data_IF_984364633859
#
_entry.id   IF_984364633859
#
_cell.length_a   1.000
_cell.length_b   1.000
_cell.length_c   1.000
_cell.angle_alpha   90.00
_cell.angle_beta   90.00
_cell.angle_gamma   90.00
#
_symmetry.space_group_name_H-M   'P 1'
#
loop_
_entity.id
_entity.type
_entity.pdbx_description
1 polymer ?
#
# COMPACT_ATOMS: atom_id res chain seq x y z
N UNK A 1 60.38 60.67 -20.31
CA UNK A 1 60.00 60.11 -21.37
C UNK A 1 59.27 58.91 -20.95
N UNK A 2 57.55 58.60 -21.13
CA UNK A 2 56.95 57.24 -20.50
C UNK A 2 56.47 55.93 -20.08
N UNK A 3 56.24 56.19 -18.71
CA UNK A 3 55.70 55.27 -17.88
C UNK A 3 54.89 54.91 -18.77
N UNK A 4 54.93 53.41 -19.42
CA UNK A 4 53.72 52.27 -19.68
C UNK A 4 52.59 52.08 -18.67
N UNK A 5 51.61 52.72 -18.91
CA UNK A 5 50.25 51.93 -18.00
C UNK A 5 49.86 50.70 -17.94
N UNK A 6 49.92 50.24 -17.13
CA UNK A 6 48.94 48.83 -17.06
C UNK A 6 47.69 49.38 -17.13
N UNK A 7 46.98 49.44 -18.47
CA UNK A 7 45.38 49.55 -18.65
C UNK A 7 45.20 47.85 -19.20
N UNK A 8 44.64 46.88 -18.53
CA UNK A 8 43.91 45.55 -18.75
C UNK A 8 42.73 45.78 -17.58
N UNK A 9 42.35 47.17 -17.92
CA UNK A 9 40.63 47.17 -17.68
C UNK A 9 39.80 46.71 -18.67
N UNK A 10 39.73 45.69 -18.68
CA UNK A 10 38.59 45.08 -19.82
C UNK A 10 37.27 45.83 -19.13
N UNK A 11 36.58 46.11 -20.54
CA UNK A 11 35.16 47.28 -19.67
C UNK A 11 34.04 45.54 -19.44
N UNK A 12 34.28 45.38 -17.84
CA UNK A 12 32.77 44.45 -17.35
C UNK A 12 31.51 44.96 -17.98
N UNK A 13 31.05 44.12 -19.08
CA UNK A 13 29.85 44.78 -19.35
C UNK A 13 28.80 44.39 -18.40
N UNK A 14 27.66 45.39 -18.34
CA UNK A 14 26.84 45.10 -17.85
C UNK A 14 25.88 43.63 -17.80
N UNK A 15 26.15 43.29 -19.10
CA UNK A 15 25.66 41.25 -18.49
C UNK A 15 26.67 40.55 -18.40
N UNK A 16 27.86 40.77 -18.15
CA UNK A 16 29.12 39.98 -17.44
C UNK A 16 28.49 40.24 -16.17
N UNK A 17 28.43 41.42 -15.29
CA UNK A 17 28.19 41.51 -14.06
C UNK A 17 27.05 41.26 -13.46
N UNK A 18 25.91 41.04 -14.37
CA UNK A 18 24.37 40.83 -13.98
C UNK A 18 24.77 38.97 -13.95
N UNK A 19 25.52 38.56 -15.24
CA UNK A 19 25.19 36.76 -15.04
C UNK A 19 26.30 36.39 -14.30
N UNK A 20 27.02 37.27 -13.25
CA UNK A 20 28.19 36.65 -11.87
C UNK A 20 27.28 36.94 -11.02
N UNK A 21 26.94 37.79 -10.58
CA UNK A 21 26.12 37.95 -9.60
C UNK A 21 24.83 37.20 -9.66
N UNK A 22 24.37 36.87 -10.42
CA UNK A 22 23.06 35.96 -10.34
C UNK A 22 23.40 34.52 -10.49
N UNK A 23 24.95 33.99 -10.85
CA UNK A 23 25.45 32.92 -10.71
C UNK A 23 25.70 32.41 -9.32
N UNK A 24 26.26 33.81 -8.69
CA UNK A 24 27.20 33.49 -7.52
C UNK A 24 26.31 33.80 -6.36
N UNK A 25 25.54 34.87 -6.34
CA UNK A 25 24.81 35.46 -5.68
C UNK A 25 23.22 35.04 -5.38
N UNK A 26 23.08 35.54 -6.24
CA UNK A 26 21.14 35.27 -6.89
C UNK A 26 20.46 33.99 -6.41
N UNK A 27 21.19 33.21 -7.29
CA UNK A 27 20.89 31.65 -7.31
C UNK A 27 21.07 30.87 -5.78
N UNK A 28 22.19 31.39 -4.92
CA UNK A 28 22.29 30.72 -3.85
C UNK A 28 21.41 31.46 -3.15
N UNK A 29 21.27 32.42 -3.07
CA UNK A 29 20.36 33.63 -2.36
C UNK A 29 18.85 33.02 -2.43
N UNK A 30 18.43 32.50 -3.42
CA UNK A 30 17.24 32.07 -3.35
C UNK A 30 16.95 31.11 -3.36
N UNK A 31 17.83 30.04 -3.59
CA UNK A 31 17.96 28.42 -3.09
C UNK A 31 18.00 28.48 -1.53
N UNK A 32 18.41 29.64 -1.04
CA UNK A 32 18.70 29.41 0.55
C UNK A 32 16.86 29.66 1.38
N UNK A 33 16.45 31.06 0.54
CA UNK A 33 15.35 31.43 0.70
C UNK A 33 14.27 30.28 0.58
N UNK A 34 14.49 29.53 -0.37
CA UNK A 34 13.43 28.40 -0.70
C UNK A 34 13.48 27.03 0.44
N UNK A 35 14.76 27.18 0.67
CA UNK A 35 15.29 25.50 1.89
C UNK A 35 14.44 26.06 3.06
N UNK A 36 14.86 27.34 3.40
CA UNK A 36 14.25 28.39 4.48
C UNK A 36 12.48 28.16 4.56
N UNK A 37 11.82 28.30 3.30
CA UNK A 37 10.22 28.87 3.35
C UNK A 37 9.95 27.26 3.46
N UNK A 38 10.64 25.80 2.94
CA UNK A 38 10.26 24.72 3.58
C UNK A 38 10.07 24.44 4.55
N UNK A 39 11.66 24.39 4.98
CA UNK A 39 11.34 23.95 6.65
C UNK A 39 10.83 24.86 7.59
N UNK A 40 10.50 25.78 7.37
CA UNK A 40 9.92 26.78 8.15
C UNK A 40 7.75 26.25 8.31
N UNK A 41 7.49 25.81 6.94
CA UNK A 41 6.09 24.78 6.93
C UNK A 41 5.96 23.50 7.54
N UNK A 42 7.19 23.12 7.08
CA UNK A 42 7.60 21.52 7.40
C UNK A 42 7.67 21.34 8.53
N UNK A 43 7.79 22.10 9.56
CA UNK A 43 8.02 21.96 11.25
C UNK A 43 7.22 23.00 11.77
N UNK A 44 5.94 23.60 10.59
CA UNK A 44 5.02 24.55 11.86
C UNK A 44 4.44 23.27 13.10
N UNK A 45 3.55 23.77 13.63
CA UNK A 45 3.10 22.61 14.73
C UNK A 45 1.73 21.66 13.94
N UNK A 46 1.42 22.48 13.05
CA UNK A 46 0.35 21.36 12.54
C UNK A 46 0.82 20.83 11.39
N UNK A 47 1.97 20.77 11.02
CA UNK A 47 2.93 19.96 10.03
C UNK A 47 2.67 18.40 10.50
N UNK A 48 2.16 17.46 8.97
CA UNK A 48 1.51 16.54 8.82
C UNK A 48 0.37 16.05 9.81
N UNK A 49 -0.27 17.09 10.61
CA UNK A 49 -1.86 16.89 10.88
C UNK A 49 -2.91 17.24 10.59
N UNK A 50 -2.38 18.68 10.03
CA UNK A 50 -3.49 19.33 9.31
C UNK A 50 -3.78 18.52 7.72
N UNK A 51 -4.95 18.72 7.55
CA UNK A 51 -5.74 17.69 6.55
C UNK A 51 -6.06 18.90 5.51
N UNK A 52 -6.02 18.84 4.39
CA UNK A 52 -7.10 19.88 3.51
C UNK A 52 -6.87 19.42 1.81
N UNK A 53 -8.04 20.50 1.29
CA UNK A 53 -7.86 19.52 -0.01
C UNK A 53 -6.37 20.09 -0.90
N UNK A 54 -5.94 19.67 -1.92
CA UNK A 54 -5.44 20.59 -2.97
C UNK A 54 -5.19 21.86 -3.39
N UNK A 55 -4.05 22.68 -3.64
CA UNK A 55 -4.22 24.06 -3.55
C UNK A 55 -5.10 23.95 -5.30
N UNK A 56 -5.85 24.88 -5.58
CA UNK A 56 -6.69 25.15 -6.47
C UNK A 56 -6.19 25.52 -7.81
N UNK A 57 -4.95 25.82 -7.77
CA UNK A 57 -4.17 26.75 -8.61
C UNK A 57 -3.33 25.33 -10.15
N UNK A 58 -3.47 24.37 -9.40
CA UNK A 58 -2.55 23.37 -10.23
C UNK A 58 -3.33 22.38 -10.92
N UNK A 59 -3.63 22.36 -12.54
CA UNK A 59 -4.16 21.69 -13.31
C UNK A 59 -3.93 19.97 -13.15
N UNK A 60 -3.64 19.25 -12.33
CA UNK A 60 -3.29 17.91 -12.10
C UNK A 60 -4.77 17.29 -10.71
N UNK A 61 -5.28 18.48 -10.43
CA UNK A 61 -5.68 18.42 -8.74
C UNK A 61 -7.10 17.71 -8.82
N UNK A 62 -7.51 16.63 -10.25
CA UNK A 62 -8.81 16.44 -10.63
C UNK A 62 -9.40 14.84 -9.54
N UNK A 63 -7.54 14.26 -9.38
CA UNK A 63 -7.99 13.15 -8.46
C UNK A 63 -7.62 13.21 -7.31
N UNK A 64 -7.12 14.13 -6.60
CA UNK A 64 -6.97 14.38 -4.89
C UNK A 64 -7.85 14.70 -4.07
N UNK A 65 -8.10 14.00 -3.08
CA UNK A 65 -9.52 14.71 -2.01
C UNK A 65 -9.09 15.21 -1.07
N UNK A 66 -7.83 15.01 -0.90
CA UNK A 66 -7.22 15.56 0.79
C UNK A 66 -5.57 15.39 0.59
N UNK A 67 -5.10 16.18 0.93
CA UNK A 67 -3.54 16.16 1.54
C UNK A 67 -3.08 16.78 2.62
N UNK A 68 -2.06 16.53 3.32
CA UNK A 68 -1.39 17.39 4.23
C UNK A 68 -1.15 18.94 3.94
N UNK A 69 -1.98 19.76 4.33
CA UNK A 69 -1.37 21.47 4.43
C UNK A 69 -0.21 21.76 4.22
N UNK A 70 0.68 21.45 5.28
CA UNK A 70 1.94 21.77 4.79
C UNK A 70 2.71 21.56 3.69
N UNK A 71 2.33 19.83 2.98
CA UNK A 71 2.73 19.65 1.63
C UNK A 71 2.01 21.00 0.29
N UNK A 72 1.06 21.26 0.61
CA UNK A 72 0.37 22.14 -0.10
C UNK A 72 0.93 23.47 -0.26
N UNK A 73 1.76 24.20 0.60
CA UNK A 73 2.42 25.34 1.58
C UNK A 73 3.80 25.22 0.74
N UNK A 74 4.46 23.81 1.43
CA UNK A 74 5.52 23.21 0.58
C UNK A 74 5.98 23.21 -0.87
N UNK A 75 4.73 22.77 -1.54
CA UNK A 75 4.17 23.00 -3.25
C UNK A 75 4.23 24.40 -3.84
N UNK A 76 3.54 25.59 -2.70
CA UNK A 76 3.55 26.91 -3.12
C UNK A 76 4.85 27.28 -3.27
N UNK A 77 5.85 27.01 -2.46
CA UNK A 77 7.07 27.43 -1.54
C UNK A 77 8.48 26.85 -3.24
N UNK A 78 7.84 25.68 -3.68
CA UNK A 78 8.65 25.16 -4.71
C UNK A 78 8.60 25.95 -6.54
N UNK A 79 6.89 26.14 -5.89
CA UNK A 79 6.55 26.53 -6.84
C UNK A 79 6.83 28.11 -7.62
N UNK A 80 6.66 29.05 -5.87
CA UNK A 80 7.38 30.36 -6.14
C UNK A 80 9.05 29.85 -6.55
N UNK A 81 9.94 29.62 -5.76
CA UNK A 81 11.06 29.24 -6.33
C UNK A 81 11.52 28.80 -7.93
N UNK A 82 10.32 28.41 -9.02
CA UNK A 82 10.30 28.26 -9.81
C UNK A 82 10.47 29.29 -10.53
N UNK A 83 9.06 29.87 -10.22
CA UNK A 83 8.61 31.19 -10.67
C UNK A 83 9.90 32.43 -10.98
N UNK A 84 10.68 32.41 -9.83
CA UNK A 84 11.89 33.17 -9.48
C UNK A 84 12.91 32.84 -10.29
N UNK A 85 12.97 31.61 -10.27
CA UNK A 85 14.22 31.22 -11.58
C UNK A 85 13.97 31.49 -12.83
N UNK A 86 12.61 31.35 -13.12
CA UNK A 86 12.66 32.09 -14.10
C UNK A 86 12.55 33.61 -14.59
N UNK A 87 12.23 33.93 -13.65
CA UNK A 87 12.97 35.90 -14.17
C UNK A 87 14.50 36.13 -14.05
N UNK A 88 15.17 34.88 -13.62
CA UNK A 88 16.91 35.43 -13.56
C UNK A 88 17.27 34.62 -14.76
N UNK A 89 16.70 33.87 -15.60
CA UNK A 89 16.39 32.83 -16.73
C UNK A 89 17.14 33.63 -17.73
N UNK A 90 17.08 34.65 -18.08
CA UNK A 90 17.65 35.56 -19.11
C UNK A 90 19.60 35.92 -18.51
N UNK A 91 19.82 36.03 -17.34
CA UNK A 91 20.52 35.72 -16.97
C UNK A 91 21.88 34.94 -16.31
N UNK A 92 21.04 34.06 -15.14
CA UNK A 92 21.36 33.07 -14.56
C UNK A 92 21.57 31.36 -14.98
N UNK A 93 20.99 31.73 -16.76
CA UNK A 93 20.98 30.30 -17.31
C UNK A 93 20.50 29.36 -16.47
N UNK A 94 21.64 27.81 -16.62
CA UNK A 94 20.85 26.82 -15.50
C UNK A 94 21.04 26.82 -14.25
N UNK A 95 22.13 28.03 -13.92
CA UNK A 95 22.17 28.58 -12.34
C UNK A 95 20.94 28.74 -11.53
N UNK A 96 20.13 29.37 -12.49
CA UNK A 96 18.36 29.99 -11.92
C UNK A 96 17.50 28.79 -11.10
N UNK A 97 17.78 27.33 -11.86
CA UNK A 97 17.23 26.47 -11.57
C UNK A 97 17.80 25.39 -10.14
N UNK A 98 18.60 26.45 -9.85
CA UNK A 98 19.35 25.54 -8.43
C UNK A 98 17.83 25.89 -7.05
N UNK A 99 17.29 27.05 -7.70
CA UNK A 99 16.58 27.35 -5.92
C UNK A 99 15.37 26.26 -6.34
N UNK A 100 14.60 25.81 -7.24
CA UNK A 100 13.65 24.91 -7.36
C UNK A 100 14.33 23.74 -7.23
N UNK A 101 15.20 23.35 -7.44
CA UNK A 101 16.01 21.92 -6.97
C UNK A 101 16.50 22.13 -5.47
N UNK A 102 16.87 22.57 -4.62
CA UNK A 102 17.14 23.15 -3.79
C UNK A 102 15.81 22.98 -2.82
N UNK A 103 14.80 23.15 -3.07
CA UNK A 103 13.26 23.59 -2.32
C UNK A 103 12.96 22.10 -2.44
N UNK A 104 13.20 21.43 -3.42
CA UNK A 104 12.85 19.65 -3.62
C UNK A 104 13.27 19.06 -2.81
N UNK A 105 14.97 18.89 -2.81
CA UNK A 105 15.85 18.39 -1.88
C UNK A 105 14.90 18.02 -0.42
N UNK A 106 14.97 19.41 0.15
CA UNK A 106 14.01 20.07 1.33
C UNK A 106 12.69 19.34 1.37
N UNK A 107 12.05 19.30 0.71
CA UNK A 107 10.82 18.65 0.82
C UNK A 107 10.66 17.47 1.24
N UNK A 108 11.86 16.90 0.08
CA UNK A 108 12.02 15.56 -0.02
C UNK A 108 12.19 14.69 1.21
N UNK A 109 13.00 15.16 1.90
CA UNK A 109 14.02 15.07 3.18
C UNK A 109 12.67 14.88 4.42
N UNK A 110 11.72 16.01 4.58
CA UNK A 110 10.95 16.11 5.25
C UNK A 110 9.89 14.84 4.62
N UNK A 111 9.33 14.64 3.60
CA UNK A 111 8.63 13.85 3.15
C UNK A 111 9.02 12.41 3.99
N UNK A 112 10.27 11.58 3.59
CA UNK A 112 11.18 10.65 4.62
C UNK A 112 10.95 10.81 5.99
N UNK A 113 11.32 11.80 6.12
CA UNK A 113 11.22 12.19 7.89
C UNK A 113 10.15 11.43 8.22
N UNK A 114 8.70 12.16 7.90
CA UNK A 114 7.32 12.28 7.77
C UNK A 114 6.58 10.41 7.37
N UNK A 115 7.40 9.58 6.42
CA UNK A 115 7.22 8.32 6.33
C UNK A 115 7.66 7.50 6.67
N UNK A 116 8.80 8.04 7.44
CA UNK A 116 9.78 7.36 8.96
C UNK A 116 9.09 7.39 10.50
N UNK A 117 8.31 8.74 10.32
CA UNK A 117 7.66 8.48 11.71
C UNK A 117 6.29 8.12 12.19
N UNK A 118 5.41 8.34 10.62
CA UNK A 118 3.98 7.65 10.79
C UNK A 118 3.66 5.76 10.81
N UNK A 119 4.88 5.53 10.30
CA UNK A 119 5.04 3.51 10.43
C UNK A 119 5.56 3.74 12.13
N UNK A 120 4.93 2.45 12.10
CA UNK A 120 5.55 1.67 13.94
C UNK A 120 7.40 1.38 13.68
N UNK A 121 7.58 2.27 15.32
CA UNK A 121 9.47 1.66 14.99
C UNK A 121 9.82 0.25 15.00
N UNK A 122 10.90 -0.02 14.33
CA UNK A 122 11.52 -1.26 14.13
C UNK A 122 11.37 -2.26 15.32
N UNK A 123 11.31 -1.93 16.39
CA UNK A 123 11.17 -2.79 17.87
C UNK A 123 9.34 -3.41 17.82
N UNK A 124 8.94 -2.45 17.22
CA UNK A 124 7.55 -3.05 17.72
C UNK A 124 6.76 -2.64 15.65
N UNK A 125 7.62 -3.18 15.08
CA UNK A 125 7.12 -3.32 13.74
C UNK A 125 5.77 -4.24 13.28
N UNK A 126 4.84 -4.18 13.01
CA UNK A 126 3.74 -4.37 12.49
C UNK A 126 4.27 -5.74 11.44
N UNK A 127 3.20 -6.74 11.39
CA UNK A 127 3.59 -7.97 10.17
C UNK A 127 3.73 -7.17 8.41
N UNK A 128 2.51 -5.91 8.86
CA UNK A 128 3.04 -5.47 7.63
C UNK A 128 3.76 -4.86 7.27
N UNK A 129 4.62 -4.04 8.23
CA UNK A 129 6.18 -3.66 7.97
C UNK A 129 6.75 -4.70 7.64
N UNK A 130 7.29 -5.91 8.37
CA UNK A 130 8.33 -6.85 8.24
C UNK A 130 8.02 -7.26 6.53
N UNK A 131 7.28 -7.13 6.55
CA UNK A 131 6.25 -7.77 4.88
C UNK A 131 6.82 -6.61 3.65
N UNK A 132 6.57 -5.59 4.12
CA UNK A 132 7.05 -4.30 3.15
C UNK A 132 8.53 -4.30 3.45
N UNK A 133 9.44 -4.67 4.32
CA UNK A 133 10.86 -4.63 4.32
C UNK A 133 11.50 -5.67 4.08
N UNK A 134 10.91 -6.91 3.31
CA UNK A 134 10.92 -8.13 2.73
C UNK A 134 10.58 -7.50 0.89
N UNK A 135 11.61 -7.65 0.24
CA UNK A 135 12.04 -7.74 -0.90
C UNK A 135 11.17 -8.54 -1.87
N UNK A 136 11.44 -9.99 -1.35
CA UNK A 136 10.32 -10.75 -2.04
C UNK A 136 9.56 -10.99 -1.95
N UNK A 137 8.50 -10.58 -0.79
CA UNK A 137 6.84 -10.22 -0.47
C UNK A 137 6.72 -9.01 -1.62
N UNK A 138 7.39 -7.80 -1.80
CA UNK A 138 7.35 -6.83 -2.52
C UNK A 138 7.66 -7.05 -3.56
N UNK A 139 8.23 -7.58 -4.46
CA UNK A 139 8.72 -8.25 -5.56
C UNK A 139 7.47 -8.96 -6.51
N UNK A 140 6.88 -10.06 -4.94
CA UNK A 140 5.56 -10.86 -5.66
C UNK A 140 4.46 -9.67 -5.84
N UNK A 141 4.27 -9.38 -5.07
CA UNK A 141 2.86 -8.08 -4.75
C UNK A 141 2.99 -6.88 -6.49
N UNK A 142 4.36 -6.67 -6.47
CA UNK A 142 4.39 -5.94 -7.48
C UNK A 142 3.96 -6.69 -9.08
N UNK A 143 4.36 -8.44 -8.95
CA UNK A 143 4.40 -8.78 -10.25
C UNK A 143 2.85 -8.80 -10.29
N UNK A 144 2.02 -8.83 -9.30
CA UNK A 144 0.42 -9.35 -9.64
C UNK A 144 -0.23 -7.84 -10.50
N UNK A 145 -1.15 -9.06 -11.35
CA UNK A 145 -2.27 -8.32 -12.04
C UNK A 145 -2.35 -6.95 -11.81
N UNK A 146 -3.49 -7.09 -9.77
CA UNK A 146 -3.92 -5.87 -9.71
C UNK A 146 -2.89 -4.78 -9.15
N UNK A 147 -1.34 -5.03 -8.84
CA UNK A 147 -0.62 -4.06 -8.57
C UNK A 147 -0.65 -3.22 -10.18
N UNK A 148 -0.03 -4.47 -11.39
CA UNK A 148 -0.04 -3.76 -12.29
C UNK A 148 -1.20 -2.38 -13.01
N UNK A 149 -2.19 -3.13 -13.06
CA UNK A 149 -3.30 -2.41 -13.23
C UNK A 149 -3.01 -0.79 -12.62
N UNK A 150 -2.68 -0.81 -11.38
CA UNK A 150 -3.05 0.13 -10.45
C UNK A 150 -1.60 1.30 -11.29
N UNK A 151 -0.69 1.02 -11.58
CA UNK A 151 0.85 1.44 -11.70
C UNK A 151 1.10 1.77 -13.36
N UNK A 152 0.58 1.22 -13.84
CA UNK A 152 0.69 0.85 -15.46
C UNK A 152 -0.87 0.73 -16.10
N UNK A 153 -1.76 2.17 -16.00
CA UNK A 153 -2.62 2.44 -16.72
C UNK A 153 -3.38 1.77 -18.33
N UNK A 154 -2.13 1.19 -19.09
CA UNK A 154 -2.21 1.09 -19.69
C UNK A 154 -2.22 -0.61 -20.31
N UNK A 155 -1.65 -1.36 -18.95
CA UNK A 155 -1.74 -2.86 -19.00
C UNK A 155 -3.62 -2.86 -18.16
N UNK A 156 -4.67 -3.38 -19.42
CA UNK A 156 -5.85 -3.80 -19.08
C UNK A 156 -5.71 -5.22 -18.24
N UNK A 157 -5.64 -5.01 -16.97
CA UNK A 157 -6.16 -6.84 -16.44
C UNK A 157 -7.67 -7.37 -16.86
N UNK A 158 -8.12 -8.18 -17.43
CA UNK A 158 -8.99 -8.99 -17.06
C UNK A 158 -9.67 -9.24 -15.63
N UNK A 159 -11.12 -9.18 -15.69
CA UNK A 159 -11.38 -9.81 -14.17
C UNK A 159 -10.61 -10.94 -13.88
N UNK A 160 -11.01 -12.20 -15.13
CA UNK A 160 -10.23 -12.74 -14.29
C UNK A 160 -8.92 -13.27 -13.65
N UNK A 161 -7.83 -12.29 -14.57
CA UNK A 161 -6.52 -12.42 -14.18
C UNK A 161 -6.46 -11.65 -12.62
N UNK A 162 -7.71 -10.62 -12.19
CA UNK A 162 -7.46 -9.97 -11.25
C UNK A 162 -7.80 -11.43 -10.02
N UNK A 163 -9.28 -12.00 -10.76
CA UNK A 163 -9.33 -13.07 -9.73
C UNK A 163 -8.10 -14.01 -9.20
N UNK A 164 -7.23 -14.26 -10.53
CA UNK A 164 -6.38 -15.22 -10.09
C UNK A 164 -5.08 -14.54 -9.37
N UNK A 165 -5.41 -13.39 -9.47
CA UNK A 165 -3.90 -12.25 -8.26
C UNK A 165 -4.34 -12.58 -7.55
N UNK A 166 -5.56 -12.57 -6.74
CA UNK A 166 -6.08 -12.33 -5.45
C UNK A 166 -6.24 -13.33 -4.83
N UNK A 167 -6.25 -14.26 -5.70
CA UNK A 167 -6.20 -16.32 -5.19
C UNK A 167 -4.59 -16.53 -4.98
N UNK A 168 -3.89 -16.00 -5.77
CA UNK A 168 -2.36 -16.44 -5.59
C UNK A 168 -1.71 -15.60 -4.84
N UNK A 169 -2.28 -14.32 -4.08
CA UNK A 169 -2.18 -13.26 -3.21
C UNK A 169 -2.27 -13.67 -1.83
N UNK A 170 -3.35 -14.49 -1.99
CA UNK A 170 -3.92 -15.32 -0.41
C UNK A 170 -3.22 -15.95 -0.12
N UNK A 171 -2.63 -17.21 -1.22
CA UNK A 171 -2.04 -18.47 -0.78
C UNK A 171 -0.62 -18.00 -0.43
N UNK A 172 0.15 -16.91 -1.15
CA UNK A 172 1.43 -16.85 -0.83
C UNK A 172 1.72 -16.32 0.58
N UNK A 173 0.89 -15.33 0.52
CA UNK A 173 0.79 -14.61 2.11
C UNK A 173 0.09 -15.45 3.28
N UNK A 174 -0.26 -16.07 3.10
CA UNK A 174 -0.76 -17.28 4.04
C UNK A 174 0.29 -18.40 4.43
N UNK A 175 1.02 -18.77 3.05
CA UNK A 175 2.14 -19.54 3.42
C UNK A 175 3.32 -19.13 3.85
N UNK A 176 3.41 -17.93 3.94
CA UNK A 176 4.77 -16.79 4.28
C UNK A 176 4.39 -16.47 5.98
N UNK A 177 2.87 -16.70 6.68
CA UNK A 177 3.58 -16.83 8.23
C UNK A 177 3.23 -18.03 8.51
N UNK A 178 3.37 -19.24 7.98
CA UNK A 178 3.57 -20.92 8.34
C UNK A 178 2.79 -20.68 9.60
N UNK A 179 3.00 -21.47 10.57
CA UNK A 179 2.08 -22.21 11.27
C UNK A 179 1.33 -20.74 12.56
N UNK A 180 2.54 -19.44 12.69
CA UNK A 180 2.50 -18.52 13.68
C UNK A 180 1.05 -18.21 13.63
N UNK A 181 0.51 -17.98 14.33
CA UNK A 181 -0.62 -16.86 15.01
C UNK A 181 0.05 -15.29 14.55
N UNK A 182 -1.06 -14.76 14.16
CA UNK A 182 -0.72 -13.83 14.26
C UNK A 182 -1.05 -12.58 15.41
N UNK A 183 -0.29 -12.13 16.15
CA UNK A 183 -1.00 -11.66 17.39
C UNK A 183 -1.35 -10.20 17.41
N UNK A 184 -2.39 -9.65 18.19
CA UNK A 184 -2.33 -8.01 18.29
C UNK A 184 -1.49 -7.29 18.50
N UNK A 185 0.03 -7.34 18.95
CA UNK A 185 0.87 -6.67 18.77
C UNK A 185 1.04 -6.51 17.39
N UNK A 186 1.52 -7.57 16.53
CA UNK A 186 1.62 -7.53 15.10
C UNK A 186 0.51 -6.79 14.26
N UNK A 187 -0.30 -6.01 14.87
CA UNK A 187 -1.61 -5.36 13.86
C UNK A 187 -1.14 -4.03 14.29
N UNK A 188 -1.89 -2.97 13.46
CA UNK A 188 -1.74 -1.66 13.68
C UNK A 188 -3.59 -1.31 13.99
N UNK A 189 -4.08 -1.16 15.15
CA UNK A 189 -5.60 -0.84 15.55
C UNK A 189 -6.14 0.11 15.82
N UNK A 190 -4.90 1.49 15.54
CA UNK A 190 -5.53 2.47 15.43
C UNK A 190 -5.50 2.68 14.18
N UNK A 191 -7.17 3.30 13.77
CA UNK A 191 -7.75 3.55 12.47
C UNK A 191 -7.18 4.92 12.19
N UNK A 192 -6.58 5.21 13.12
CA UNK A 192 -6.32 6.92 13.01
C UNK A 192 -4.86 7.15 11.95
N UNK A 193 -3.91 6.18 12.55
CA UNK A 193 -2.71 6.27 11.84
C UNK A 193 -2.78 5.55 10.90
N UNK A 194 -3.65 4.84 10.46
CA UNK A 194 -3.67 4.06 9.23
C UNK A 194 -4.24 5.01 8.20
N UNK A 195 -5.54 6.31 8.57
CA UNK A 195 -5.91 7.28 8.00
C UNK A 195 -4.87 8.07 7.50
N UNK A 196 -3.71 8.21 8.56
CA UNK A 196 -2.52 8.91 8.35
C UNK A 196 -1.59 8.75 7.10
N UNK A 197 -1.85 7.73 6.85
CA UNK A 197 -0.82 6.77 6.39
C UNK A 197 -1.45 6.73 4.73
N UNK A 198 -2.92 6.55 4.87
CA UNK A 198 -3.65 6.80 3.31
C UNK A 198 -3.81 8.68 2.85
N UNK A 199 -3.75 9.48 3.55
CA UNK A 199 -3.26 11.13 3.45
C UNK A 199 -2.01 11.02 3.22
N UNK A 200 -1.23 10.28 3.84
CA UNK A 200 0.36 10.02 3.50
C UNK A 200 0.83 10.18 1.69
N UNK A 201 0.28 8.99 1.94
CA UNK A 201 -0.25 8.22 0.34
C UNK A 201 -0.77 9.03 -1.01
N UNK A 202 -1.57 10.19 -0.75
CA UNK A 202 -2.49 10.69 -1.80
C UNK A 202 -1.48 12.07 -1.84
N UNK A 203 -0.94 12.49 -0.73
CA UNK A 203 0.23 13.71 -0.58
C UNK A 203 0.98 13.69 -1.69
N UNK A 204 2.01 12.58 -1.81
CA UNK A 204 3.31 12.53 -2.18
C UNK A 204 2.68 11.63 -3.49
N UNK A 205 1.60 10.93 -4.14
CA UNK A 205 1.24 11.12 -5.10
C UNK A 205 0.98 11.94 -5.96
N UNK A 206 -0.07 13.41 -5.09
CA UNK A 206 -0.07 14.41 -5.56
C UNK A 206 1.27 15.33 -6.01
N UNK A 207 2.32 14.92 -4.78
CA UNK A 207 3.28 15.97 -4.63
C UNK A 207 4.40 15.40 -6.01
N UNK A 208 4.16 14.16 -6.45
CA UNK A 208 5.08 13.72 -7.33
C UNK A 208 4.48 14.17 -9.21
N UNK A 209 3.27 14.02 -9.27
CA UNK A 209 2.49 14.31 -10.44
C UNK A 209 2.89 15.95 -10.37
N UNK A 210 2.49 16.90 -9.26
CA UNK A 210 3.14 18.20 -9.56
C UNK A 210 4.87 18.48 -10.05
N UNK A 211 5.75 17.56 -9.40
CA UNK A 211 6.96 17.93 -9.73
C UNK A 211 7.14 17.77 -10.85
N UNK A 212 6.63 16.75 -11.33
CA UNK A 212 6.68 16.40 -13.20
C UNK A 212 6.18 17.17 -14.20
N UNK A 213 5.13 18.81 -13.65
CA UNK A 213 4.94 19.68 -14.38
C UNK A 213 5.77 20.60 -14.27
N UNK A 214 7.35 20.65 -13.62
CA UNK A 214 8.00 21.79 -13.41
C UNK A 214 8.58 22.16 -14.38
N UNK A 215 9.18 20.96 -15.35
CA UNK A 215 9.82 21.20 -16.86
C UNK A 215 8.75 22.54 -17.61
N UNK A 216 7.72 22.34 -17.59
CA UNK A 216 7.02 22.86 -18.83
C UNK A 216 6.81 24.13 -18.42
N UNK A 217 6.53 24.17 -16.90
CA UNK A 217 6.33 25.66 -15.99
C UNK A 217 7.51 26.65 -16.66
N UNK A 218 8.43 26.11 -16.51
CA UNK A 218 10.18 26.38 -16.37
C UNK A 218 10.30 27.00 -17.96
N UNK A 219 10.26 26.34 -18.85
CA UNK A 219 10.38 26.34 -20.08
C UNK A 219 8.65 27.32 -20.90
N UNK A 220 7.97 27.72 -20.51
CA UNK A 220 7.42 28.50 -21.23
C UNK A 220 7.96 29.74 -21.27
N UNK A 221 7.16 30.26 -22.56
CA UNK A 221 7.91 31.49 -23.38
C UNK A 221 9.37 32.17 -23.67
N UNK A 222 10.15 30.86 -24.02
CA UNK A 222 11.53 30.55 -24.75
C UNK A 222 12.38 31.05 -23.71
N UNK A 223 12.26 31.14 -22.05
CA UNK A 223 13.40 32.08 -21.45
C UNK A 223 14.56 30.86 -21.03
N UNK A 224 13.82 29.81 -20.62
CA UNK A 224 15.22 28.80 -20.20
C UNK A 224 15.39 27.48 -20.66
N UNK A 225 16.48 27.43 -21.62
CA UNK A 225 17.27 25.84 -21.79
C UNK A 225 17.20 25.17 -20.56
N UNK A 226 16.48 24.28 -20.65
CA UNK A 226 16.81 23.36 -19.62
C UNK A 226 17.96 21.83 -20.16
N UNK A 227 18.55 21.39 -19.07
CA UNK A 227 19.60 20.50 -19.33
C UNK A 227 18.82 19.49 -19.23
N UNK A 228 19.32 18.39 -19.64
CA UNK A 228 18.78 16.86 -19.89
C UNK A 228 19.27 16.59 -17.96
N UNK A 229 20.54 16.92 -17.39
CA UNK A 229 20.56 16.63 -16.21
C UNK A 229 19.50 17.46 -15.13
N UNK A 230 19.19 18.19 -15.68
CA UNK A 230 18.14 18.74 -14.80
C UNK A 230 16.59 18.38 -14.91
N UNK A 231 16.82 17.64 -16.22
CA UNK A 231 15.17 16.98 -16.55
C UNK A 231 15.04 15.86 -15.62
N UNK A 232 16.37 15.04 -15.60
CA UNK A 232 16.78 14.01 -14.72
C UNK A 232 16.87 13.92 -13.20
N UNK A 233 17.00 15.07 -13.07
CA UNK A 233 16.88 15.80 -11.33
C UNK A 233 15.73 15.68 -11.07
N UNK A 234 14.76 16.36 -11.95
CA UNK A 234 13.41 16.52 -11.59
C UNK A 234 13.02 14.95 -11.48
N UNK A 235 13.09 14.05 -12.40
CA UNK A 235 12.18 13.20 -12.51
C UNK A 235 12.81 11.98 -11.56
N UNK A 236 14.10 12.13 -11.10
CA UNK A 236 14.85 11.35 -9.71
C UNK A 236 13.93 12.11 -8.73
N UNK A 237 13.79 13.42 -8.43
CA UNK A 237 13.11 13.93 -7.42
C UNK A 237 11.31 13.51 -6.80
N UNK A 238 10.97 13.83 -8.50
CA UNK A 238 9.44 12.82 -8.62
C UNK A 238 9.34 11.44 -8.01
N UNK A 239 10.41 10.24 -8.01
CA UNK A 239 10.36 9.16 -7.79
C UNK A 239 10.60 8.67 -6.44
N UNK A 240 11.19 9.69 -5.98
CA UNK A 240 10.84 9.71 -4.50
C UNK A 240 9.81 9.93 -3.63
N UNK A 241 9.01 10.59 -4.45
CA UNK A 241 7.36 10.69 -3.46
C UNK A 241 6.84 9.22 -4.54
N UNK A 242 7.27 8.87 -5.71
CA UNK A 242 6.03 7.83 -6.05
C UNK A 242 6.30 6.28 -5.07
N UNK A 243 8.07 6.25 -4.22
CA UNK A 243 8.36 5.09 -3.96
C UNK A 243 7.73 5.26 -2.49
N UNK A 244 7.59 6.30 -1.69
CA UNK A 244 7.10 6.85 -0.49
C UNK A 244 5.45 6.54 -0.51
N UNK A 245 4.75 6.80 -2.01
CA UNK A 245 3.24 6.98 -2.13
C UNK A 245 2.90 5.03 -2.32
N UNK A 246 3.86 4.56 -3.17
CA UNK A 246 3.60 3.17 -3.16
C UNK A 246 4.24 2.21 -2.21
N UNK A 247 4.95 3.12 -1.22
CA UNK A 247 5.09 2.24 0.28
C UNK A 247 4.16 2.31 1.08
N UNK A 248 3.17 3.45 1.17
CA UNK A 248 2.24 3.44 1.96
C UNK A 248 0.95 2.75 1.23
N UNK A 249 0.93 2.69 0.30
CA UNK A 249 -0.28 1.68 -0.12
C UNK A 249 -0.04 0.61 -0.18
N UNK A 250 1.13 -0.15 -0.19
CA UNK A 250 1.26 -1.45 -0.10
C UNK A 250 1.70 -1.94 1.22
N UNK A 251 2.16 -0.88 2.13
CA UNK A 251 1.81 -1.28 3.74
C UNK A 251 -0.01 -1.32 4.34
N UNK A 252 -0.83 -0.15 3.72
CA UNK A 252 -2.26 -0.18 3.95
C UNK A 252 -3.25 -1.61 3.36
N UNK A 253 -2.47 -2.11 2.67
CA UNK A 253 -3.33 -3.25 1.47
C UNK A 253 -2.46 -4.70 2.67
N UNK A 254 -1.60 -4.73 2.55
CA UNK A 254 -1.26 -5.66 3.62
C UNK A 254 -1.20 -6.12 4.79
N UNK A 255 -2.02 -4.43 5.86
CA UNK A 255 -2.34 -4.59 7.17
C UNK A 255 -3.42 -4.87 6.72
N UNK A 256 -4.53 -4.90 5.97
CA UNK A 256 -5.94 -5.36 5.83
C UNK A 256 -6.07 -7.01 5.84
N UNK A 257 -4.81 -7.56 4.87
CA UNK A 257 -4.45 -8.89 4.91
C UNK A 257 -4.79 -9.42 6.35
N UNK A 258 -3.45 -9.03 6.76
CA UNK A 258 -2.86 -9.75 7.99
C UNK A 258 -4.22 -9.45 8.85
N UNK A 259 -4.99 -8.48 9.49
CA UNK A 259 -6.10 -8.07 9.71
C UNK A 259 -7.15 -9.43 9.40
N UNK A 260 -7.19 -10.08 8.53
CA UNK A 260 -7.84 -11.11 8.17
C UNK A 260 -6.98 -12.39 8.73
N UNK A 261 -6.14 -12.50 8.89
CA UNK A 261 -5.61 -13.57 9.70
C UNK A 261 -5.59 -13.20 11.15
N UNK A 262 -5.16 -11.82 11.48
CA UNK A 262 -5.44 -11.78 13.12
C UNK A 262 -6.18 -12.46 13.59
N UNK A 263 -7.66 -11.69 13.24
CA UNK A 263 -8.68 -12.08 13.90
C UNK A 263 -9.79 -13.38 14.06
N UNK A 264 -9.44 -14.02 12.00
CA UNK A 264 -10.10 -15.26 12.26
C UNK A 264 -9.32 -16.55 12.43
N UNK A 265 -7.89 -15.51 12.94
CA UNK A 265 -7.11 -16.73 13.89
C UNK A 265 -7.08 -17.23 15.38
N UNK A 266 -7.82 -15.97 16.22
CA UNK A 266 -8.12 -16.27 17.14
C UNK A 266 -9.18 -17.07 17.77
N UNK A 267 -10.16 -17.27 16.70
CA UNK A 267 -11.13 -18.30 17.22
C UNK A 267 -10.90 -19.23 18.21
N UNK A 268 -9.69 -20.14 18.22
CA UNK A 268 -9.08 -21.33 19.37
C UNK A 268 -9.06 -21.14 20.22
N UNK A 269 -8.96 -19.14 20.97
CA UNK A 269 -8.44 -19.19 22.36
C UNK A 269 -9.61 -18.81 23.04
N UNK A 270 -10.78 -18.97 22.69
CA UNK A 270 -12.19 -18.52 23.01
C UNK A 270 -12.78 -19.12 24.69
N UNK A 271 -11.71 -20.02 24.91
CA UNK A 271 -11.80 -20.84 26.41
C UNK A 271 -11.85 -19.98 27.70
N UNK A 272 -11.86 -19.04 27.82
CA UNK A 272 -11.37 -18.52 29.04
C UNK A 272 -12.09 -16.97 29.18
N UNK A 273 -13.31 -16.85 30.21
CA UNK A 273 -14.22 -16.47 30.64
C UNK A 273 -14.16 -14.51 30.63
N UNK A 274 -14.59 -14.35 28.98
CA UNK A 274 -14.79 -12.72 28.91
C UNK A 274 -15.74 -13.09 27.78
N UNK A 275 -17.51 -12.10 28.03
CA UNK A 275 -18.71 -11.96 27.52
C UNK A 275 -18.32 -12.43 25.96
N UNK A 276 -18.90 -13.82 25.57
CA UNK A 276 -19.38 -13.99 24.23
C UNK A 276 -19.80 -12.83 23.54
N UNK A 277 -18.70 -12.16 22.75
CA UNK A 277 -19.09 -11.24 21.85
C UNK A 277 -19.68 -12.42 20.34
N UNK A 278 -21.16 -12.43 20.29
CA UNK A 278 -22.31 -13.35 19.88
C UNK A 278 -21.67 -13.13 17.90
N UNK A 279 -20.17 -13.41 17.72
CA UNK A 279 -19.55 -13.48 16.41
C UNK A 279 -18.28 -12.90 16.21
N UNK A 280 -17.60 -13.81 17.56
CA UNK A 280 -16.16 -13.91 17.57
C UNK A 280 -15.22 -13.05 16.71
N UNK A 281 -14.41 -13.55 15.90
CA UNK A 281 -13.42 -13.08 15.29
C UNK A 281 -13.80 -12.11 14.17
N UNK A 282 -14.91 -13.23 13.34
CA UNK A 282 -15.23 -12.26 12.27
C UNK A 282 -16.28 -11.62 12.54
N UNK A 283 -16.63 -11.27 13.48
CA UNK A 283 -17.23 -9.72 13.84
C UNK A 283 -16.37 -8.88 14.01
N UNK A 284 -15.38 -8.83 14.78
CA UNK A 284 -14.41 -8.17 14.77
C UNK A 284 -13.56 -7.87 13.50
N UNK A 285 -13.22 -8.47 12.90
CA UNK A 285 -12.83 -8.04 11.68
C UNK A 285 -13.61 -7.33 10.54
N UNK A 286 -15.29 -7.81 10.70
CA UNK A 286 -15.86 -7.22 10.24
C UNK A 286 -15.91 -5.25 10.57
N UNK A 287 -16.20 -5.31 11.50
CA UNK A 287 -16.52 -4.02 12.39
C UNK A 287 -14.57 -3.53 11.92
N UNK A 288 -12.98 -3.82 11.96
CA UNK A 288 -12.20 -3.41 11.61
C UNK A 288 -12.08 -2.61 9.90
N UNK A 289 -12.83 -3.68 9.06
CA UNK A 289 -12.24 -3.38 7.74
C UNK A 289 -13.37 -2.40 7.71
N UNK A 290 -14.75 -2.05 8.35
CA UNK A 290 -15.59 -0.77 8.16
C UNK A 290 -15.08 0.11 8.68
N UNK A 291 -14.58 0.46 10.38
CA UNK A 291 -14.32 1.37 10.22
C UNK A 291 -12.89 2.11 9.86
N UNK A 292 -12.09 1.30 9.06
CA UNK A 292 -11.38 1.49 8.57
C UNK A 292 -11.13 2.08 7.27
N UNK A 293 -12.51 1.69 6.59
CA UNK A 293 -13.25 2.19 5.19
C UNK A 293 -14.44 3.66 5.32
N UNK A 294 -14.51 3.75 6.61
CA UNK A 294 -15.01 4.80 6.91
C UNK A 294 -14.33 6.14 6.92
N UNK A 295 -13.18 5.81 7.80
CA UNK A 295 -12.66 7.01 7.22
C UNK A 295 -11.21 6.95 6.17
N UNK A 296 -11.26 6.09 5.52
CA UNK A 296 -10.30 6.46 4.24
C UNK A 296 -11.07 6.35 3.14
N UNK A 297 -12.26 6.14 3.07
CA UNK A 297 -13.13 6.57 1.52
C UNK A 297 -13.06 8.02 1.11
N UNK A 298 -13.19 8.83 1.64
CA UNK A 298 -12.82 10.07 1.35
C UNK A 298 -11.50 10.78 1.26
N UNK A 299 -10.54 10.26 1.93
CA UNK A 299 -9.45 10.59 1.34
C UNK A 299 -8.33 9.84 0.01
N UNK A 300 -9.00 8.70 -0.17
CA UNK A 300 -8.06 7.96 -1.34
C UNK A 300 -9.27 8.03 -2.41
N UNK A 301 -7.73 8.22 -3.24
CA UNK A 301 -8.89 7.80 -5.04
C UNK A 301 -9.37 6.58 -4.85
N UNK A 302 -10.02 6.33 -5.92
CA UNK A 302 -11.35 5.06 -5.80
C UNK A 302 -10.54 3.77 -5.94
N UNK A 303 -9.78 4.46 -7.02
CA UNK A 303 -8.91 2.65 -7.57
C UNK A 303 -7.76 2.54 -6.57
N UNK A 304 -7.11 3.03 -5.43
CA UNK A 304 -6.09 2.81 -4.77
C UNK A 304 -7.26 2.66 -3.64
N UNK A 305 -7.85 2.60 -3.27
CA UNK A 305 -9.38 2.15 -2.18
C UNK A 305 -9.08 0.78 -2.67
N UNK A 306 -9.47 0.61 -4.00
CA UNK A 306 -10.09 -0.64 -4.77
C UNK A 306 -8.80 -1.90 -4.65
N UNK A 307 -7.51 -1.48 -4.95
CA UNK A 307 -6.42 -2.02 -4.35
C UNK A 307 -6.05 -2.67 -3.09
N UNK A 308 -6.44 -2.08 -2.12
CA UNK A 308 -6.21 -2.05 -0.60
C UNK A 308 -7.56 -2.93 -0.19
N UNK A 309 -8.83 -2.73 -0.84
CA UNK A 309 -9.98 -3.73 -0.51
C UNK A 309 -10.41 -4.74 -0.90
N UNK A 310 -9.71 -4.58 -2.28
CA UNK A 310 -10.24 -5.80 -2.94
C UNK A 310 -9.30 -6.97 -2.90
N UNK A 311 -9.52 -8.48 -3.22
CA UNK A 311 -8.69 -9.48 -2.40
C UNK A 311 -8.80 -9.67 -1.32
N UNK A 312 -10.16 -9.10 -0.40
CA UNK A 312 -10.12 -9.41 0.73
C UNK A 312 -10.80 -10.63 1.03
N UNK A 313 -11.99 -10.78 0.62
CA UNK A 313 -12.78 -11.95 0.54
C UNK A 313 -12.03 -13.08 0.30
N UNK A 314 -10.88 -13.15 -0.64
CA UNK A 314 -10.04 -14.27 -1.22
C UNK A 314 -9.49 -14.52 0.37
N UNK A 315 -8.91 -13.31 0.65
CA UNK A 315 -8.06 -13.52 2.38
C UNK A 315 -9.01 -14.08 3.42
N UNK A 316 -10.06 -13.66 3.54
CA UNK A 316 -10.91 -13.90 4.50
C UNK A 316 -11.21 -15.53 4.00
N UNK A 317 -10.87 -16.24 3.06
CA UNK A 317 -11.55 -17.66 2.63
C UNK A 317 -10.25 -18.46 2.95
N UNK A 318 -9.21 -17.66 2.75
CA UNK A 318 -7.69 -18.69 3.34
C UNK A 318 -7.66 -18.84 4.98
N UNK A 319 -8.29 -17.70 5.58
CA UNK A 319 -7.89 -17.51 6.81
C UNK A 319 -9.06 -18.33 7.60
N UNK A 320 -10.21 -18.50 6.58
CA UNK A 320 -11.20 -19.83 7.54
C UNK A 320 -10.60 -21.48 7.26
N UNK A 321 -10.32 -21.59 5.88
CA UNK A 321 -10.01 -22.85 5.60
C UNK A 321 -8.71 -23.15 6.26
N UNK A 322 -7.59 -22.54 6.58
CA UNK A 322 -6.57 -22.41 7.58
C UNK A 322 -6.83 -22.52 9.07
N UNK A 323 -7.41 -21.90 9.71
CA UNK A 323 -7.13 -21.29 10.93
C UNK A 323 -8.83 -22.05 11.53
N UNK A 324 -9.89 -22.27 11.06
CA UNK A 324 -11.22 -22.95 11.26
C UNK A 324 -10.94 -24.59 11.47
N UNK A 325 -9.97 -25.31 11.79
CA UNK A 325 -9.62 -26.41 12.27
C UNK A 325 -10.13 -26.97 13.22
N UNK A 326 -10.13 -26.60 14.46
CA UNK A 326 -10.56 -26.93 15.51
C UNK A 326 -12.03 -27.11 15.52
N UNK A 327 -12.45 -27.78 16.70
CA UNK A 327 -13.96 -28.11 17.14
C UNK A 327 -15.04 -26.56 17.01
N UNK A 328 -14.58 -25.47 17.83
CA UNK A 328 -14.68 -24.48 17.78
C UNK A 328 -14.84 -23.45 16.32
N UNK A 329 -14.20 -23.93 15.69
CA UNK A 329 -13.88 -22.49 14.29
C UNK A 329 -14.96 -23.75 13.10
N UNK A 330 -14.99 -24.86 13.51
CA UNK A 330 -17.06 -25.19 12.39
C UNK A 330 -17.97 -25.18 12.85
N UNK A 331 -18.20 -25.21 15.05
CA UNK A 331 -19.60 -24.98 15.51
C UNK A 331 -20.10 -22.80 15.46
N UNK A 332 -20.90 -22.90 14.86
CA UNK A 332 -21.10 -21.51 14.44
C UNK A 332 -20.65 -20.71 12.91
N UNK A 333 -20.03 -21.57 12.19
CA UNK A 333 -19.00 -21.44 10.97
C UNK A 333 -20.08 -20.86 10.23
N UNK A 334 -21.35 -20.91 9.93
CA UNK A 334 -22.03 -20.59 8.67
C UNK A 334 -23.07 -19.29 9.25
N UNK A 335 -23.20 -18.76 10.59
CA UNK A 335 -23.34 -17.58 11.40
C UNK A 335 -22.14 -16.34 11.23
N UNK A 336 -20.95 -16.90 11.36
CA UNK A 336 -19.69 -16.34 11.09
C UNK A 336 -19.57 -15.89 9.69
N UNK A 337 -19.48 -17.08 8.65
CA UNK A 337 -19.55 -16.62 7.29
C UNK A 337 -20.38 -16.20 7.04
N UNK A 338 -21.67 -15.56 7.70
CA UNK A 338 -22.77 -15.02 6.81
C UNK A 338 -22.44 -13.69 7.54
N UNK A 339 -21.61 -13.39 8.61
CA UNK A 339 -21.17 -12.14 8.89
C UNK A 339 -20.08 -11.32 8.37
N UNK A 340 -19.04 -12.47 7.40
CA UNK A 340 -18.06 -12.04 6.97
C UNK A 340 -18.52 -11.63 5.37
N UNK A 341 -19.69 -12.44 4.61
CA UNK A 341 -20.71 -11.93 3.50
C UNK A 341 -21.40 -10.27 4.02
N UNK A 342 -21.61 -10.04 5.09
CA UNK A 342 -22.57 -8.64 5.75
C UNK A 342 -21.35 -7.70 5.33
N UNK A 343 -20.48 -7.95 5.86
CA UNK A 343 -19.35 -7.14 5.80
C UNK A 343 -19.09 -6.98 4.45
N UNK A 344 -18.64 -8.03 3.44
CA UNK A 344 -18.21 -7.64 1.95
C UNK A 344 -19.25 -6.86 1.28
N UNK A 345 -20.74 -7.25 1.70
CA UNK A 345 -21.95 -6.25 1.19
C UNK A 345 -21.81 -5.00 0.94
N UNK A 346 -21.74 -4.80 2.94
CA UNK A 346 -21.47 -3.14 2.95
C UNK A 346 -20.12 -2.42 2.50
N UNK A 347 -18.87 -3.19 2.23
CA UNK A 347 -18.17 -2.62 1.44
C UNK A 347 -18.41 -2.74 -0.14
N UNK A 348 -19.28 -3.23 -0.43
CA UNK A 348 -20.09 -2.85 -2.16
C UNK A 348 -18.19 -4.12 -2.74
N UNK A 349 -17.92 -5.10 -1.74
CA UNK A 349 -17.03 -5.82 -2.51
C UNK A 349 -17.55 -7.27 -2.96
N UNK A 350 -16.99 -8.25 -3.80
CA UNK A 350 -16.90 -9.56 -4.46
C UNK A 350 -17.50 -10.43 -3.08
N UNK A 351 -18.26 -11.09 -3.34
CA UNK A 351 -18.41 -12.16 -2.62
C UNK A 351 -17.91 -13.50 -3.20
N UNK A 352 -17.42 -13.25 -4.20
CA UNK A 352 -16.98 -14.66 -4.92
C UNK A 352 -16.02 -14.99 -4.34
N UNK A 353 -15.01 -14.25 -3.50
CA UNK A 353 -13.86 -14.69 -2.51
C UNK A 353 -13.95 -15.52 -1.42
N UNK A 354 -15.38 -15.70 -0.98
CA UNK A 354 -15.68 -16.62 -0.20
C UNK A 354 -16.33 -17.58 -0.26
N UNK A 355 -16.14 -18.42 -1.93
CA UNK A 355 -16.77 -19.82 -2.17
C UNK A 355 -16.16 -20.65 -1.38
N UNK A 356 -14.40 -20.60 -1.47
CA UNK A 356 -14.01 -21.71 -0.94
C UNK A 356 -13.98 -21.74 0.20
N UNK A 357 -14.40 -21.00 1.27
CA UNK A 357 -14.66 -21.03 2.65
C UNK A 357 -15.66 -21.94 3.05
N UNK A 358 -17.19 -21.48 2.06
CA UNK A 358 -18.46 -22.51 2.06
C UNK A 358 -18.68 -23.72 1.83
N UNK A 359 -17.63 -24.43 0.56
CA UNK A 359 -17.26 -25.58 0.54
C UNK A 359 -16.45 -25.84 1.53
N UNK A 360 -15.28 -25.50 1.81
CA UNK A 360 -14.87 -26.13 3.02
C UNK A 360 -15.21 -26.23 4.22
N UNK A 361 -16.28 -25.43 4.59
CA UNK A 361 -17.61 -25.41 5.92
C UNK A 361 -18.27 -26.71 5.27
N UNK A 362 -18.90 -26.62 4.26
CA UNK A 362 -19.70 -27.88 3.90
C UNK A 362 -18.69 -29.38 4.00
N UNK A 363 -17.52 -29.04 3.30
CA UNK A 363 -16.99 -30.24 3.93
C UNK A 363 -16.44 -31.04 4.92
N UNK A 364 -16.37 -30.42 6.28
CA UNK A 364 -16.37 -30.38 7.84
C UNK A 364 -17.68 -30.93 8.08
N UNK A 365 -18.98 -30.96 7.41
CA UNK A 365 -20.39 -31.48 7.31
C UNK A 365 -20.40 -33.03 6.83
N UNK A 366 -19.67 -33.16 5.81
CA UNK A 366 -20.10 -34.44 5.23
C UNK A 366 -19.07 -35.56 6.18
N UNK A 367 -19.74 -36.96 5.36
CA UNK A 367 -19.09 -37.97 5.56
C UNK A 367 -17.58 -38.29 4.95
N UNK A 368 -16.65 -39.44 5.76
CA UNK A 368 -15.14 -39.61 4.99
C UNK A 368 -15.67 -40.21 3.77
N UNK A 369 -16.49 -41.02 3.71
CA UNK A 369 -16.57 -41.41 2.45
C UNK A 369 -17.05 -41.24 1.23
N UNK A 370 -18.36 -39.84 1.89
CA UNK A 370 -18.75 -39.01 1.12
C UNK A 370 -17.56 -38.13 0.09
N UNK A 371 -17.14 -37.53 1.12
CA UNK A 371 -15.93 -36.83 0.58
C UNK A 371 -14.96 -37.81 -0.27
N UNK A 372 -14.63 -38.62 -0.09
CA UNK A 372 -13.74 -39.66 -1.12
C UNK A 372 -14.19 -40.00 -2.60
N UNK A 373 -15.76 -40.37 -1.92
CA UNK A 373 -16.64 -40.13 -3.45
C UNK A 373 -16.56 -39.30 -4.13
N UNK A 374 -16.33 -37.89 -3.52
CA UNK A 374 -16.63 -36.59 -4.17
C UNK A 374 -15.24 -36.12 -4.63
N UNK A 375 -14.11 -36.86 -4.47
CA UNK A 375 -13.03 -36.49 -4.65
C UNK A 375 -12.45 -37.47 -6.51
N UNK A 376 -13.01 -38.52 -5.84
CA UNK A 376 -13.11 -39.62 -7.31
C UNK A 376 -13.68 -39.10 -8.67
N UNK A 377 -14.61 -38.47 -7.95
CA UNK A 377 -16.05 -38.32 -9.37
C UNK A 377 -15.30 -36.71 -9.77
N UNK A 378 -14.88 -35.81 -9.16
CA UNK A 378 -15.23 -34.40 -9.18
C UNK A 378 -14.10 -34.05 -9.26
N UNK A 379 -12.59 -34.39 -8.59
CA UNK A 379 -11.21 -34.07 -8.63
C UNK A 379 -11.47 -33.97 -7.18
N UNK A 380 -10.53 -33.37 -6.88
CA UNK A 380 -10.05 -32.61 -5.15
C UNK A 380 -9.94 -31.03 -5.43
N UNK A 381 -10.52 -30.23 -4.79
CA UNK A 381 -10.87 -28.81 -4.35
C UNK A 381 -10.45 -28.08 -3.41
N UNK A 382 -9.39 -29.02 -2.68
CA UNK A 382 -8.95 -28.79 -1.35
C UNK A 382 -7.04 -29.28 -1.43
N UNK A 383 -6.59 -29.17 -1.21
CA UNK A 383 -5.26 -29.69 -1.27
C UNK A 383 -5.45 -30.85 -0.17
N UNK A 384 -3.87 -31.81 -0.34
CA UNK A 384 -3.95 -32.48 0.57
C UNK A 384 -3.60 -32.56 2.57
N UNK A 385 -3.30 -31.27 2.37
CA UNK A 385 -3.21 -30.84 3.58
C UNK A 385 -4.61 -30.26 4.37
N UNK A 386 -5.15 -29.46 3.20
CA UNK A 386 -6.61 -29.24 4.12
C UNK A 386 -7.25 -29.82 3.83
N UNK A 387 -7.57 -31.20 3.48
CA UNK A 387 -8.20 -32.39 3.50
C UNK A 387 -7.81 -33.41 4.57
N UNK A 388 -6.77 -33.50 5.00
CA UNK A 388 -6.07 -34.23 6.39
C UNK A 388 -6.00 -33.24 7.31
N UNK A 389 -6.18 -32.00 7.55
CA UNK A 389 -6.81 -31.05 8.68
C UNK A 389 -8.29 -31.32 8.60
N UNK A 390 -8.94 -31.24 7.68
CA UNK A 390 -11.12 -31.89 7.78
C UNK A 390 -10.98 -32.65 8.05
N UNK A 391 -10.52 -34.13 7.66
CA UNK A 391 -10.20 -35.35 8.46
C UNK A 391 -9.89 -35.47 9.92
N UNK A 392 -9.28 -34.64 10.50
CA UNK A 392 -9.16 -34.60 12.02
C UNK A 392 -9.92 -33.85 12.35
N UNK A 393 -10.82 -32.86 12.18
CA UNK A 393 -11.76 -32.26 12.57
C UNK A 393 -13.37 -33.36 12.50
N UNK A 394 -13.45 -33.68 11.62
CA UNK A 394 -13.94 -34.86 10.88
C UNK A 394 -14.09 -35.88 12.52
N UNK A 395 -13.25 -36.62 12.58
CA UNK A 395 -12.56 -37.65 13.71
C UNK A 395 -13.53 -37.02 14.95
N UNK A 396 -13.05 -36.19 15.23
CA UNK A 396 -13.35 -35.74 17.15
C UNK A 396 -14.46 -35.02 16.55
N UNK A 397 -15.30 -34.87 15.86
CA UNK A 397 -16.58 -34.34 15.79
C UNK A 397 -16.91 -35.61 15.73
N UNK A 398 -17.29 -36.45 14.76
CA UNK A 398 -18.23 -37.75 15.08
C UNK A 398 -17.42 -38.69 15.74
N UNK A 399 -16.66 -38.78 16.46
CA UNK A 399 -16.00 -39.67 17.79
C UNK A 399 -16.03 -41.08 16.71
N UNK A 400 -15.40 -41.10 15.30
CA UNK A 400 -14.75 -41.55 14.69
C UNK A 400 -13.77 -42.74 15.24
N UNK A 401 -13.49 -43.93 15.11
CA UNK A 401 -12.25 -44.43 16.03
C UNK A 401 -10.97 -44.49 14.98
N UNK A 402 -9.96 -44.28 15.82
CA UNK A 402 -8.76 -44.13 14.79
C UNK A 402 -8.11 -44.80 14.26
N UNK A 403 -8.67 -46.62 14.15
CA UNK A 403 -8.46 -47.40 13.22
C UNK A 403 -9.10 -47.40 11.75
N UNK A 404 -10.01 -46.75 12.54
CA UNK A 404 -10.94 -46.67 10.83
C UNK A 404 -11.03 -45.09 9.94
N UNK A 405 -10.49 -44.07 10.93
CA UNK A 405 -9.98 -43.44 10.43
C UNK A 405 -8.76 -43.30 9.95
N UNK A 406 -7.87 -43.93 10.08
CA UNK A 406 -7.19 -44.71 9.41
C UNK A 406 -7.33 -45.30 7.94
N UNK A 407 -7.87 -45.67 8.15
CA UNK A 407 -8.76 -46.69 6.74
C UNK A 407 -9.30 -45.47 5.65
N UNK A 408 -9.49 -44.53 6.04
CA UNK A 408 -10.78 -43.44 5.36
C UNK A 408 -9.50 -42.55 4.20
N UNK A 409 -8.21 -42.56 5.50
CA UNK A 409 -7.22 -41.55 5.45
C UNK A 409 -6.41 -42.59 4.25
N UNK A 410 -5.95 -43.71 3.91
CA UNK A 410 -5.94 -44.20 2.86
C UNK A 410 -6.09 -44.27 1.49
N UNK A 411 -7.62 -44.42 1.85
CA UNK A 411 -8.43 -44.46 0.89
C UNK A 411 -8.59 -43.45 0.05
N UNK A 412 -8.76 -41.72 1.04
CA UNK A 412 -8.63 -40.49 0.23
C UNK A 412 -7.18 -40.62 -0.01
N UNK A 413 -5.77 -40.62 0.17
CA UNK A 413 -4.47 -40.68 -0.31
C UNK A 413 -4.40 -41.21 -1.58
N UNK A 414 -5.30 -42.70 -1.89
CA UNK A 414 -5.28 -43.37 -2.93
C UNK A 414 -6.14 -42.73 -4.17
N UNK A 415 -7.58 -41.90 -3.84
CA UNK A 415 -8.01 -40.93 -4.63
C UNK A 415 -7.02 -39.81 -4.63
N UNK A 416 -6.63 -39.25 -4.31
CA UNK A 416 -5.76 -38.03 -4.49
C UNK A 416 -4.56 -38.41 -5.34
N UNK A 417 -4.48 -39.55 -5.21
CA UNK A 417 -2.95 -40.20 -6.11
C UNK A 417 -3.29 -40.69 -7.13
N UNK A 418 -4.92 -40.60 -7.40
CA UNK A 418 -5.22 -40.68 -9.22
C UNK A 418 -5.45 -40.08 -9.91
N UNK A 419 -5.68 -38.86 -9.12
CA UNK A 419 -5.96 -37.51 -9.89
C UNK A 419 -4.56 -36.91 -10.20
N UNK A 420 -3.64 -37.23 -9.68
CA UNK A 420 -2.40 -36.67 -9.95
C UNK A 420 -2.05 -37.35 -11.51
N UNK A 421 -2.47 -38.21 -11.99
CA UNK A 421 -2.79 -38.92 -13.50
C UNK A 421 -3.51 -38.25 -14.57
N UNK A 422 -4.58 -37.58 -14.07
CA UNK A 422 -5.68 -36.85 -14.99
C UNK A 422 -5.23 -35.49 -15.60
N UNK A 423 -4.69 -35.12 -16.41
CA UNK A 423 -4.46 -33.89 -17.26
C UNK A 423 -4.31 -32.16 -16.51
#
# INVERSE_FOLDING_TARGET
MNRHGDTRGGECSLRAFITDYVRSGESERLAAAARSAIDEVMRSPSAWRERGPPPTNVKSGAGHRVIFTCCGSGWQAVWAAARAARRCAWCGGAWAVRAPAAALGALAAHARAAHARLRPPPAHASRAAKWLADDDIVRFLQSLHNWLALTQPATRASPQDLKQAYEREAEILGSSLGDGAVTRKEIISDTNALADLAVLCETMDWLSTNIRSLPSMLSGSGSVKLSDKFLNDISSAAMIFDEISHKCLLFLHLEMRIQCFHYLGQEERSTDNTEESEGGGAAQLAQALLSFHEQVHNVLAPHRLAYIMNGVGEMMSAGVVWRWQGEAGARGGDARLATLRHCLAALSLPHGGLHRAHAYLHLLTCAPEEIITAVREKGAQFTELEYLNAFKVIENRRGIPPAEMRVHLKQLSAALGHVGVTV
#
